data_IF_742814523329
#
_entry.id   IF_742814523329
#
_cell.length_a   1.000
_cell.length_b   1.000
_cell.length_c   1.000
_cell.angle_alpha   90.00
_cell.angle_beta   90.00
_cell.angle_gamma   90.00
#
_symmetry.space_group_name_H-M   'P 1'
#
loop_
_entity.id
_entity.type
_entity.pdbx_description
1 polymer ?
#
# COMPACT_ATOMS: atom_id res chain seq x y z
N UNK A 1 3.27 -1.02 -90.85
CA UNK A 1 3.40 -2.42 -90.94
C UNK A 1 1.68 -2.59 -91.09
N UNK A 2 1.52 -4.48 -91.66
CA UNK A 2 0.07 -4.96 -91.85
C UNK A 2 -1.09 -5.08 -90.40
N UNK A 3 -2.04 -4.73 -90.86
CA UNK A 3 -3.16 -5.20 -89.88
C UNK A 3 -3.56 -6.91 -89.60
N UNK A 4 -3.66 -7.25 -88.79
CA UNK A 4 -5.15 -7.58 -88.57
C UNK A 4 -5.45 -7.10 -86.54
N UNK A 5 -6.96 -7.25 -86.50
CA UNK A 5 -8.07 -8.46 -87.07
C UNK A 5 -9.14 -7.41 -85.60
N UNK A 6 -10.85 -8.04 -86.16
CA UNK A 6 -11.75 -8.26 -85.61
C UNK A 6 -11.61 -9.58 -85.03
N UNK A 7 -12.09 -9.63 -83.81
CA UNK A 7 -12.48 -10.77 -83.20
C UNK A 7 -13.75 -11.17 -82.89
N UNK A 8 -14.72 -11.54 -82.91
CA UNK A 8 -16.27 -12.13 -82.86
C UNK A 8 -15.81 -12.82 -81.05
N UNK A 9 -17.10 -12.52 -80.82
CA UNK A 9 -17.17 -14.09 -79.55
C UNK A 9 -17.52 -14.87 -79.45
N UNK A 10 -16.45 -15.66 -78.77
CA UNK A 10 -16.86 -17.05 -78.84
C UNK A 10 -18.43 -17.23 -78.27
N UNK A 11 -19.13 -18.52 -78.79
CA UNK A 11 -20.19 -19.64 -78.45
C UNK A 11 -20.22 -19.58 -76.98
N UNK A 12 -21.23 -19.41 -76.35
CA UNK A 12 -20.89 -20.35 -75.01
C UNK A 12 -21.44 -21.56 -75.57
N UNK A 13 -20.52 -22.82 -74.99
CA UNK A 13 -21.55 -24.12 -74.96
C UNK A 13 -22.14 -24.23 -73.54
N UNK A 14 -22.94 -24.33 -74.05
CA UNK A 14 -24.30 -24.84 -72.86
C UNK A 14 -23.78 -25.92 -72.12
N UNK A 15 -23.38 -25.88 -71.24
CA UNK A 15 -23.33 -26.87 -70.02
C UNK A 15 -24.72 -26.90 -69.64
N UNK A 16 -25.45 -28.52 -70.19
CA UNK A 16 -26.70 -29.14 -69.11
C UNK A 16 -26.84 -28.61 -68.07
N UNK A 17 -27.45 -27.80 -67.52
CA UNK A 17 -28.15 -27.72 -66.15
C UNK A 17 -28.11 -29.30 -65.57
N UNK A 18 -26.92 -30.06 -65.22
CA UNK A 18 -27.68 -31.43 -64.09
C UNK A 18 -28.54 -30.65 -62.85
N UNK A 19 -29.76 -31.27 -62.97
CA UNK A 19 -30.78 -30.64 -62.39
C UNK A 19 -30.38 -30.60 -60.32
N UNK A 20 -30.27 -29.86 -60.03
CA UNK A 20 -30.08 -30.16 -58.85
C UNK A 20 -31.52 -30.06 -57.93
N UNK A 21 -31.23 -31.50 -56.84
CA UNK A 21 -32.38 -31.40 -56.16
C UNK A 21 -32.77 -30.29 -55.90
N UNK A 22 -33.96 -29.82 -55.70
CA UNK A 22 -34.69 -28.65 -55.24
C UNK A 22 -35.55 -28.97 -54.03
N UNK A 23 -35.62 -29.10 -52.87
CA UNK A 23 -35.79 -29.81 -51.81
C UNK A 23 -36.99 -28.83 -51.05
N UNK A 24 -37.20 -27.88 -52.05
CA UNK A 24 -38.22 -26.93 -51.78
C UNK A 24 -39.41 -26.45 -52.56
N UNK A 25 -39.69 -27.26 -53.82
CA UNK A 25 -40.62 -27.07 -54.22
C UNK A 25 -41.72 -27.68 -54.31
N UNK A 26 -42.95 -27.21 -53.51
CA UNK A 26 -44.52 -27.98 -52.94
C UNK A 26 -45.21 -28.22 -54.15
N UNK A 27 -45.84 -29.36 -54.12
CA UNK A 27 -46.62 -30.11 -55.13
C UNK A 27 -48.22 -30.03 -54.75
N UNK A 28 -48.10 -28.72 -54.90
CA UNK A 28 -49.42 -28.02 -54.34
C UNK A 28 -51.10 -28.60 -55.35
N UNK A 29 -50.90 -29.59 -56.45
CA UNK A 29 -51.51 -30.18 -57.31
C UNK A 29 -51.17 -31.72 -57.24
N UNK A 30 -51.99 -31.80 -56.39
CA UNK A 30 -52.52 -33.61 -56.12
C UNK A 30 -52.79 -34.45 -57.54
N UNK A 31 -53.22 -33.55 -58.54
CA UNK A 31 -53.58 -34.81 -60.04
C UNK A 31 -52.06 -34.28 -60.65
N UNK A 32 -51.09 -33.78 -60.76
CA UNK A 32 -49.96 -33.71 -61.45
C UNK A 32 -49.13 -35.08 -61.42
N UNK A 33 -48.67 -35.85 -62.19
CA UNK A 33 -48.00 -36.68 -61.55
C UNK A 33 -46.58 -36.64 -62.27
N UNK A 34 -46.20 -35.57 -62.02
CA UNK A 34 -44.33 -34.94 -62.13
C UNK A 34 -44.12 -34.70 -60.66
N UNK A 35 -43.13 -35.39 -60.14
CA UNK A 35 -42.45 -35.39 -58.75
C UNK A 35 -41.15 -33.70 -59.56
N UNK A 36 -41.85 -33.00 -58.73
CA UNK A 36 -40.85 -31.41 -58.80
C UNK A 36 -39.54 -31.46 -57.98
N UNK A 37 -39.64 -31.89 -56.99
CA UNK A 37 -38.84 -32.16 -55.84
C UNK A 37 -37.81 -32.78 -55.75
N UNK A 38 -38.04 -34.11 -56.78
CA UNK A 38 -37.40 -35.15 -56.80
C UNK A 38 -36.79 -36.31 -55.56
N UNK A 39 -38.05 -36.23 -54.94
CA UNK A 39 -38.18 -37.43 -53.60
C UNK A 39 -38.37 -39.05 -54.09
N UNK A 40 -38.78 -38.79 -55.16
CA UNK A 40 -39.64 -40.43 -55.67
C UNK A 40 -41.10 -40.44 -55.59
N UNK A 41 -41.57 -39.58 -54.58
CA UNK A 41 -43.44 -39.55 -54.61
C UNK A 41 -44.13 -38.85 -55.74
N UNK A 42 -45.49 -38.95 -55.90
CA UNK A 42 -45.96 -38.02 -56.64
C UNK A 42 -47.57 -38.29 -56.18
N UNK A 43 -48.21 -37.08 -56.36
CA UNK A 43 -49.74 -36.91 -55.84
C UNK A 43 -50.42 -37.78 -54.61
N UNK A 44 -50.87 -39.09 -54.53
CA UNK A 44 -51.62 -39.57 -53.62
C UNK A 44 -50.60 -40.61 -52.77
N UNK A 45 -49.82 -40.76 -52.73
CA UNK A 45 -48.44 -41.35 -52.05
C UNK A 45 -48.64 -41.25 -50.84
N UNK A 46 -48.70 -42.30 -49.93
CA UNK A 46 -48.24 -42.15 -48.57
C UNK A 46 -47.34 -43.25 -48.42
N UNK A 47 -46.33 -43.23 -48.69
CA UNK A 47 -45.15 -43.36 -47.91
C UNK A 47 -44.29 -44.19 -47.30
N UNK A 48 -44.22 -43.30 -46.28
CA UNK A 48 -44.16 -43.97 -44.46
C UNK A 48 -45.01 -44.27 -43.56
N UNK A 49 -46.81 -43.65 -44.11
CA UNK A 49 -47.70 -44.43 -43.60
C UNK A 49 -48.18 -43.77 -42.69
N UNK A 50 -47.92 -42.50 -42.43
CA UNK A 50 -48.80 -41.18 -41.59
C UNK A 50 -49.82 -40.56 -42.20
N UNK A 51 -50.24 -41.14 -43.18
CA UNK A 51 -51.50 -40.40 -43.72
C UNK A 51 -51.75 -39.13 -44.37
N UNK A 52 -50.22 -38.40 -44.01
CA UNK A 52 -50.74 -37.34 -45.37
C UNK A 52 -50.63 -38.16 -46.48
N UNK A 53 -50.48 -37.04 -47.54
CA UNK A 53 -50.19 -37.77 -48.78
C UNK A 53 -49.01 -36.73 -49.36
N UNK A 54 -48.10 -37.43 -50.30
CA UNK A 54 -46.91 -36.60 -50.83
C UNK A 54 -47.55 -34.80 -51.65
N UNK A 55 -48.75 -34.49 -51.78
CA UNK A 55 -49.22 -33.38 -52.44
C UNK A 55 -49.59 -32.61 -50.83
N UNK A 56 -49.53 -33.11 -50.11
CA UNK A 56 -50.15 -32.25 -48.56
C UNK A 56 -48.63 -31.86 -47.76
N UNK A 57 -47.82 -32.62 -47.80
CA UNK A 57 -46.62 -32.38 -46.93
C UNK A 57 -45.86 -32.40 -47.71
N UNK A 58 -44.17 -31.85 -46.89
CA UNK A 58 -42.84 -31.96 -47.32
C UNK A 58 -41.57 -33.07 -47.39
N UNK A 59 -41.36 -34.05 -46.93
CA UNK A 59 -40.98 -35.17 -47.48
C UNK A 59 -41.91 -36.52 -46.66
N UNK A 60 -42.65 -37.14 -47.73
CA UNK A 60 -43.41 -38.19 -47.92
C UNK A 60 -42.25 -39.78 -47.64
N UNK A 61 -41.10 -39.57 -46.97
CA UNK A 61 -40.40 -40.61 -46.55
C UNK A 61 -39.90 -40.60 -45.33
N UNK A 62 -40.72 -39.39 -44.79
CA UNK A 62 -40.34 -39.61 -42.51
C UNK A 62 -41.72 -38.77 -42.60
N UNK A 63 -42.28 -39.74 -41.57
CA UNK A 63 -43.60 -39.66 -40.79
C UNK A 63 -43.60 -38.73 -39.88
N UNK A 64 -42.30 -38.25 -39.31
CA UNK A 64 -42.42 -37.01 -38.53
C UNK A 64 -42.67 -35.47 -39.40
N UNK A 65 -42.32 -35.55 -40.50
CA UNK A 65 -42.91 -34.08 -41.19
C UNK A 65 -43.74 -33.72 -42.00
N UNK A 66 -44.91 -33.25 -41.32
CA UNK A 66 -46.10 -33.28 -41.80
C UNK A 66 -47.14 -32.53 -41.44
N UNK A 67 -48.18 -31.93 -41.57
CA UNK A 67 -49.03 -30.54 -41.41
C UNK A 67 -49.18 -30.84 -40.02
N UNK A 68 -49.53 -31.95 -39.41
CA UNK A 68 -49.94 -32.22 -38.03
C UNK A 68 -48.81 -32.81 -36.76
N UNK A 69 -47.42 -32.28 -37.34
CA UNK A 69 -46.09 -32.75 -36.45
C UNK A 69 -45.98 -31.38 -35.72
N UNK A 70 -45.05 -31.27 -34.49
CA UNK A 70 -44.62 -30.16 -34.19
C UNK A 70 -43.16 -30.22 -34.48
N UNK A 71 -43.23 -28.76 -34.56
CA UNK A 71 -41.87 -28.18 -35.06
C UNK A 71 -40.57 -28.75 -33.79
N UNK A 72 -39.05 -29.36 -34.21
CA UNK A 72 -38.13 -29.34 -33.84
C UNK A 72 -37.05 -28.56 -34.12
N UNK A 73 -36.27 -27.98 -33.06
CA UNK A 73 -35.36 -27.77 -33.72
C UNK A 73 -34.00 -28.29 -34.47
N UNK A 74 -34.69 -29.09 -35.44
CA UNK A 74 -33.19 -29.61 -36.56
C UNK A 74 -33.40 -29.30 -37.71
N UNK A 75 -33.61 -28.23 -38.45
CA UNK A 75 -33.30 -27.48 -39.35
C UNK A 75 -33.93 -27.98 -40.56
N UNK A 76 -35.15 -28.21 -40.54
CA UNK A 76 -35.84 -29.17 -41.16
C UNK A 76 -37.32 -28.23 -40.95
N UNK A 77 -38.25 -28.31 -41.86
CA UNK A 77 -39.60 -28.02 -41.91
C UNK A 77 -40.62 -29.28 -41.31
N UNK A 78 -40.97 -29.19 -40.43
CA UNK A 78 -41.07 -30.35 -39.56
C UNK A 78 -42.78 -30.88 -39.75
N UNK A 79 -43.21 -29.39 -40.03
CA UNK A 79 -45.02 -29.05 -39.59
C UNK A 79 -45.54 -28.71 -41.13
N UNK A 80 -44.84 -28.62 -42.27
CA UNK A 80 -44.72 -28.14 -43.62
C UNK A 80 -45.41 -26.89 -43.84
N UNK A 81 -45.15 -25.69 -42.57
CA UNK A 81 -45.84 -24.38 -43.01
C UNK A 81 -45.10 -23.31 -43.67
N UNK A 82 -43.99 -24.23 -43.88
CA UNK A 82 -42.67 -23.09 -44.25
C UNK A 82 -42.22 -22.16 -44.01
N UNK A 83 -41.79 -22.46 -42.71
CA UNK A 83 -41.24 -21.93 -42.06
C UNK A 83 -39.99 -22.61 -40.83
N UNK A 84 -39.03 -23.39 -41.04
CA UNK A 84 -37.95 -23.97 -40.37
C UNK A 84 -37.73 -23.52 -39.29
N UNK A 85 -37.17 -24.20 -38.02
CA UNK A 85 -36.87 -23.82 -36.81
C UNK A 85 -37.73 -22.27 -35.98
N UNK A 86 -38.87 -22.55 -36.38
CA UNK A 86 -39.60 -21.25 -35.47
C UNK A 86 -39.53 -21.17 -34.00
N UNK A 87 -40.22 -20.31 -33.57
CA UNK A 87 -39.61 -20.04 -31.98
C UNK A 87 -41.21 -20.89 -31.10
N UNK A 88 -42.03 -21.30 -31.99
CA UNK A 88 -43.04 -22.19 -31.41
C UNK A 88 -42.43 -23.52 -31.14
N UNK A 89 -41.53 -24.17 -32.31
CA UNK A 89 -41.22 -25.31 -31.86
C UNK A 89 -40.75 -26.08 -30.13
N UNK A 90 -40.78 -27.06 -30.01
CA UNK A 90 -40.99 -27.95 -28.83
C UNK A 90 -40.03 -28.40 -28.04
N UNK A 91 -38.97 -27.78 -28.41
CA UNK A 91 -37.09 -27.63 -28.22
C UNK A 91 -36.84 -26.16 -28.12
N UNK A 92 -37.87 -25.22 -28.56
CA UNK A 92 -37.19 -24.11 -28.39
C UNK A 92 -36.37 -23.59 -26.98
N UNK A 93 -35.45 -23.09 -27.01
CA UNK A 93 -34.59 -22.83 -25.97
C UNK A 93 -35.19 -21.28 -25.41
N UNK A 94 -34.95 -20.86 -23.99
CA UNK A 94 -35.39 -19.99 -23.89
C UNK A 94 -34.14 -18.88 -23.67
N UNK A 95 -34.37 -17.72 -24.68
CA UNK A 95 -32.73 -16.90 -24.17
C UNK A 95 -33.53 -15.33 -23.54
N UNK A 96 -32.53 -14.82 -22.62
CA UNK A 96 -32.42 -13.29 -22.59
C UNK A 96 -31.57 -12.20 -22.67
N UNK A 97 -32.52 -11.03 -22.67
CA UNK A 97 -31.75 -10.60 -23.17
C UNK A 97 -30.39 -9.35 -22.73
N UNK A 98 -29.42 -9.91 -23.65
CA UNK A 98 -28.44 -9.18 -23.07
C UNK A 98 -28.41 -7.57 -23.75
N UNK A 99 -28.47 -6.24 -22.98
CA UNK A 99 -28.68 -5.32 -22.98
C UNK A 99 -27.30 -4.30 -23.01
N UNK A 100 -26.37 -4.89 -22.11
CA UNK A 100 -25.20 -4.36 -22.11
C UNK A 100 -24.04 -4.91 -22.56
N UNK A 101 -24.03 -5.90 -23.45
CA UNK A 101 -23.49 -6.94 -24.03
C UNK A 101 -22.06 -8.08 -23.39
N UNK A 102 -22.60 -8.35 -22.06
CA UNK A 102 -21.52 -8.86 -21.41
C UNK A 102 -21.60 -10.36 -21.37
N UNK A 103 -22.60 -11.42 -22.02
CA UNK A 103 -22.76 -12.41 -22.07
C UNK A 103 -23.91 -12.66 -21.02
N UNK A 104 -24.45 -12.22 -20.12
CA UNK A 104 -25.64 -12.83 -18.92
C UNK A 104 -26.73 -12.13 -19.27
N UNK A 105 -28.12 -12.17 -18.78
CA UNK A 105 -28.70 -11.61 -19.34
C UNK A 105 -30.45 -11.25 -18.81
N UNK A 106 -31.18 -10.86 -18.85
CA UNK A 106 -32.49 -10.77 -17.86
C UNK A 106 -33.63 -11.72 -18.11
N UNK A 107 -33.37 -12.41 -16.83
CA UNK A 107 -34.63 -12.96 -16.50
C UNK A 107 -36.08 -12.91 -16.17
N UNK A 108 -36.39 -11.36 -16.59
CA UNK A 108 -37.53 -11.15 -16.90
C UNK A 108 -37.65 -11.01 -18.61
N UNK A 109 -36.77 -10.45 -19.19
CA UNK A 109 -36.63 -10.19 -20.78
C UNK A 109 -36.25 -11.64 -21.64
N UNK A 110 -37.27 -12.01 -21.69
CA UNK A 110 -37.20 -13.77 -22.34
C UNK A 110 -38.04 -13.69 -23.93
N UNK A 111 -37.37 -14.70 -24.66
CA UNK A 111 -37.58 -14.89 -26.47
C UNK A 111 -37.20 -16.17 -26.16
N UNK A 112 -37.93 -17.27 -27.00
CA UNK A 112 -38.09 -18.19 -27.20
C UNK A 112 -37.35 -18.36 -28.99
N UNK A 113 -36.52 -19.58 -29.37
CA UNK A 113 -35.99 -19.40 -30.71
C UNK A 113 -34.90 -20.72 -30.14
N UNK A 114 -35.28 -21.23 -31.58
CA UNK A 114 -33.88 -22.80 -31.89
C UNK A 114 -31.68 -21.95 -31.67
N UNK A 115 -31.89 -20.80 -32.38
CA UNK A 115 -30.57 -20.28 -32.24
C UNK A 115 -31.02 -18.94 -31.24
N UNK A 116 -29.33 -18.71 -30.88
CA UNK A 116 -29.51 -17.43 -29.87
C UNK A 116 -29.87 -16.05 -30.96
N UNK A 117 -31.25 -15.29 -30.53
CA UNK A 117 -31.71 -14.15 -31.45
C UNK A 117 -30.34 -12.67 -31.03
N UNK A 118 -30.18 -12.25 -31.77
CA UNK A 118 -29.27 -11.07 -31.49
C UNK A 118 -29.60 -9.65 -30.69
N UNK A 119 -28.54 -10.01 -29.53
CA UNK A 119 -28.87 -9.47 -28.38
C UNK A 119 -29.88 -10.26 -27.23
N UNK A 120 -29.28 -11.54 -27.26
CA UNK A 120 -29.56 -12.01 -26.11
C UNK A 120 -28.83 -13.27 -26.41
N UNK A 121 -29.37 -13.66 -24.95
CA UNK A 121 -28.03 -15.24 -24.36
C UNK A 121 -28.54 -16.10 -24.02
N UNK A 122 -27.85 -17.42 -23.85
CA UNK A 122 -28.17 -18.50 -22.78
C UNK A 122 -28.36 -17.95 -21.19
N UNK A 123 -27.75 -17.59 -20.87
CA UNK A 123 -27.45 -17.56 -19.53
C UNK A 123 -28.71 -16.25 -18.55
N UNK A 124 -28.80 -16.75 -17.94
CA UNK A 124 -29.85 -15.96 -16.84
C UNK A 124 -29.77 -15.33 -15.66
N UNK A 125 -28.33 -15.26 -15.36
CA UNK A 125 -27.61 -15.32 -13.64
C UNK A 125 -27.04 -13.42 -13.83
N UNK A 126 -27.14 -12.31 -14.72
CA UNK A 126 -27.25 -11.38 -14.61
C UNK A 126 -28.16 -10.50 -13.18
N UNK A 127 -27.62 -9.93 -12.43
CA UNK A 127 -28.30 -8.96 -11.54
C UNK A 127 -27.94 -7.51 -11.44
N UNK A 128 -27.29 -7.04 -12.96
CA UNK A 128 -27.44 -5.47 -13.13
C UNK A 128 -27.26 -5.14 -14.74
N UNK A 129 -28.72 -6.20 -15.64
CA UNK A 129 -28.49 -6.03 -17.24
C UNK A 129 -28.02 -4.63 -17.56
N UNK A 130 -27.93 -3.49 -17.22
CA UNK A 130 -27.70 -2.21 -17.27
C UNK A 130 -25.92 -1.78 -17.49
N UNK A 131 -25.45 -2.85 -17.15
CA UNK A 131 -23.76 -2.90 -16.61
C UNK A 131 -22.98 -3.75 -16.47
N UNK A 132 -22.26 -4.08 -17.55
CA UNK A 132 -21.73 -4.88 -18.06
C UNK A 132 -20.10 -5.19 -17.20
N UNK A 133 -19.60 -4.75 -16.39
CA UNK A 133 -19.25 -5.32 -15.18
C UNK A 133 -19.57 -5.95 -13.96
N UNK A 134 -20.89 -6.19 -13.82
CA UNK A 134 -21.55 -6.25 -12.81
C UNK A 134 -22.21 -7.89 -13.24
N UNK A 135 -21.76 -8.85 -13.54
CA UNK A 135 -21.77 -10.21 -13.63
C UNK A 135 -21.55 -11.38 -12.87
N UNK A 136 -22.11 -12.70 -13.07
CA UNK A 136 -21.58 -13.95 -12.16
C UNK A 136 -19.58 -13.88 -12.80
N UNK A 137 -19.02 -13.56 -13.72
CA UNK A 137 -17.93 -13.99 -13.98
C UNK A 137 -16.83 -12.58 -13.58
N UNK A 138 -17.34 -11.21 -13.37
CA UNK A 138 -16.71 -10.09 -12.78
C UNK A 138 -16.08 -10.85 -11.45
N UNK A 139 -15.50 -9.37 -11.22
CA UNK A 139 -14.08 -9.51 -9.93
C UNK A 139 -14.96 -8.22 -9.20
N UNK A 140 -15.05 -9.27 -7.65
CA UNK A 140 -15.45 -8.12 -6.67
C UNK A 140 -14.89 -6.89 -6.50
N UNK A 141 -15.40 -5.75 -6.35
CA UNK A 141 -14.17 -4.53 -5.76
C UNK A 141 -14.84 -3.63 -4.22
N UNK A 142 -14.30 -3.21 -3.69
CA UNK A 142 -15.15 -2.57 -3.07
C UNK A 142 -15.92 -0.85 -2.92
N UNK A 143 -16.93 -1.16 -4.03
CA UNK A 143 -17.50 -0.32 -4.35
C UNK A 143 -18.88 0.30 -4.01
N UNK A 144 -19.47 -0.68 -3.45
CA UNK A 144 -20.93 -1.31 -2.64
C UNK A 144 -21.68 -1.49 -3.61
N UNK A 145 -21.19 -1.96 -5.21
CA UNK A 145 -22.19 -2.83 -4.89
C UNK A 145 -21.99 -4.42 -5.04
N UNK A 146 -22.68 -5.50 -5.66
CA UNK A 146 -22.30 -7.02 -5.93
C UNK A 146 -21.73 -7.34 -7.23
N UNK A 147 -20.59 -7.17 -7.12
CA UNK A 147 -20.26 -7.24 -8.87
C UNK A 147 -20.23 -8.73 -9.61
N UNK A 148 -20.22 -9.56 -9.07
CA UNK A 148 -20.25 -11.15 -8.90
C UNK A 148 -21.74 -11.82 -9.31
N UNK A 149 -22.37 -10.68 -8.42
CA UNK A 149 -24.10 -11.35 -8.21
C UNK A 149 -24.28 -12.56 -7.31
N UNK A 150 -22.89 -13.20 -6.57
CA UNK A 150 -23.42 -14.18 -5.77
C UNK A 150 -24.02 -13.80 -4.23
N UNK A 151 -24.40 -12.44 -4.17
CA UNK A 151 -25.23 -12.02 -3.18
C UNK A 151 -24.70 -11.40 -1.82
N UNK A 152 -22.94 -11.24 -2.04
CA UNK A 152 -22.30 -10.30 -1.33
C UNK A 152 -21.78 -9.38 -1.78
N UNK A 153 -22.56 -8.71 -1.31
CA UNK A 153 -21.67 -6.81 -1.60
C UNK A 153 -20.49 -6.31 -0.61
N UNK A 154 -19.36 -6.12 -1.12
CA UNK A 154 -18.22 -5.79 -1.14
C UNK A 154 -17.62 -6.85 0.07
N UNK A 155 -17.16 -7.83 -0.39
CA UNK A 155 -16.43 -9.36 0.00
C UNK A 155 -15.07 -8.62 0.61
N UNK A 156 -14.56 -9.45 1.71
CA UNK A 156 -12.81 -9.17 1.85
C UNK A 156 -12.35 -9.63 1.21
N UNK A 157 -12.30 -10.64 0.10
CA UNK A 157 -12.12 -11.19 -0.77
C UNK A 157 -11.62 -10.32 -2.03
N UNK A 158 -12.26 -9.07 -1.86
CA UNK A 158 -12.57 -8.06 -3.40
C UNK A 158 -10.85 -7.71 -3.73
N UNK A 159 -10.83 -7.66 -4.96
CA UNK A 159 -9.39 -7.48 -5.70
C UNK A 159 -8.60 -5.80 -5.36
N UNK A 160 -9.25 -5.25 -4.85
CA UNK A 160 -8.76 -3.75 -4.24
C UNK A 160 -9.31 -3.73 -3.12
N UNK A 161 -9.87 -4.84 -2.01
CA UNK A 161 -9.38 -4.54 -0.43
C UNK A 161 -8.12 -4.78 0.31
N UNK A 162 -8.61 -3.39 1.16
CA UNK A 162 -7.62 -3.05 1.27
C UNK A 162 -6.86 -3.70 2.65
N UNK A 163 -5.76 -3.42 2.72
CA UNK A 163 -4.72 -4.84 4.23
C UNK A 163 -5.15 -3.48 5.16
N UNK A 164 -5.52 -4.32 6.77
CA UNK A 164 -5.59 -3.82 7.68
C UNK A 164 -4.57 -4.51 8.54
N UNK A 165 -3.95 -4.26 9.57
CA UNK A 165 -3.10 -4.34 10.55
C UNK A 165 -3.62 -5.23 11.83
N UNK A 166 -3.44 -5.82 12.49
CA UNK A 166 -3.94 -6.08 14.05
C UNK A 166 -3.82 -4.90 14.93
N UNK A 167 -4.55 -4.30 15.74
CA UNK A 167 -4.64 -3.33 16.76
C UNK A 167 -4.91 -3.55 18.28
N UNK A 168 -4.12 -4.50 19.04
CA UNK A 168 -4.31 -5.17 19.63
C UNK A 168 -4.66 -4.04 21.13
N UNK A 169 -3.93 -3.13 21.50
CA UNK A 169 -3.54 -2.05 22.42
C UNK A 169 -4.72 -1.07 22.46
N UNK A 170 -4.63 -0.18 20.62
CA UNK A 170 -5.80 0.19 20.84
C UNK A 170 -5.27 1.87 20.58
N UNK A 171 -3.91 2.04 20.47
CA UNK A 171 -3.23 3.39 20.16
C UNK A 171 -3.68 4.03 18.78
N UNK A 172 -3.58 3.06 17.99
CA UNK A 172 -4.27 3.59 16.08
C UNK A 172 -2.85 3.02 15.28
N UNK A 173 -2.17 2.02 15.96
CA UNK A 173 -0.82 1.33 14.83
C UNK A 173 -1.62 0.05 14.99
N UNK A 174 -0.22 -0.74 13.83
CA UNK A 174 -0.74 -2.27 14.14
C UNK A 174 0.17 -2.95 13.39
N UNK A 175 0.88 -4.40 14.04
CA UNK A 175 1.35 -5.02 13.59
C UNK A 175 1.45 -5.70 12.01
N UNK A 176 2.05 -5.31 11.77
CA UNK A 176 3.02 -5.90 9.96
C UNK A 176 2.93 -7.32 9.91
N UNK A 177 3.28 -8.21 10.82
CA UNK A 177 3.00 -9.13 11.13
C UNK A 177 1.73 -9.97 10.89
N UNK A 178 0.42 -9.46 11.33
CA UNK A 178 -0.77 -9.45 11.95
C UNK A 178 -1.69 -8.94 11.16
N UNK A 179 -2.13 -9.32 9.45
CA UNK A 179 -2.53 -8.44 8.64
C UNK A 179 -4.18 -9.23 8.07
N UNK A 180 -4.89 -8.94 8.05
CA UNK A 180 -6.19 -9.22 6.80
C UNK A 180 -6.29 -8.00 5.63
N UNK A 181 -7.05 -8.62 5.01
CA UNK A 181 -8.19 -8.01 3.90
C UNK A 181 -9.47 -7.81 4.19
N UNK A 182 -9.90 -6.43 3.75
CA UNK A 182 -11.16 -6.06 4.40
C UNK A 182 -11.76 -4.63 3.12
N UNK A 183 -12.74 -4.39 2.95
CA UNK A 183 -13.30 -3.32 2.32
C UNK A 183 -13.46 -1.88 3.05
N UNK A 184 -13.66 -2.44 4.39
CA UNK A 184 -13.69 -1.45 5.57
C UNK A 184 -12.96 -1.84 6.74
N UNK A 185 -11.97 -0.96 7.70
CA UNK A 185 -11.36 -1.17 8.37
C UNK A 185 -12.07 -1.94 9.55
N UNK A 186 -12.08 -2.82 9.64
CA UNK A 186 -12.27 -4.31 10.74
C UNK A 186 -12.11 -3.44 12.51
N UNK A 187 -12.64 -3.99 13.29
CA UNK A 187 -12.84 -3.32 14.86
C UNK A 187 -11.72 -4.22 15.36
N UNK A 188 -10.78 -3.40 16.07
CA UNK A 188 -9.34 -3.83 16.22
C UNK A 188 -8.40 -4.23 15.60
N UNK A 189 -8.57 -3.51 14.89
CA UNK A 189 -7.23 -3.38 13.54
C UNK A 189 -7.15 -1.83 13.17
N UNK A 190 -5.95 -1.14 12.29
CA UNK A 190 -5.33 -0.12 11.94
C UNK A 190 -5.06 -0.26 10.69
N UNK A 191 -4.96 0.62 9.91
CA UNK A 191 -4.78 0.79 8.41
C UNK A 191 -3.19 1.07 8.65
N UNK A 192 -2.56 1.63 9.17
CA UNK A 192 -1.07 1.76 9.47
C UNK A 192 -0.65 0.91 10.13
N UNK A 193 0.78 0.28 9.73
CA UNK A 193 2.15 -0.97 10.07
C UNK A 193 2.80 -0.93 10.65
N UNK A 194 3.07 0.29 11.18
CA UNK A 194 4.33 1.02 12.01
C UNK A 194 4.58 0.39 13.35
N UNK A 195 3.61 -0.54 13.75
CA UNK A 195 4.16 -0.28 15.09
C UNK A 195 4.66 -1.83 15.13
N UNK A 196 5.65 -1.26 16.17
CA UNK A 196 7.04 -2.56 16.45
C UNK A 196 6.56 -2.94 18.21
N UNK A 197 5.71 -3.09 18.74
CA UNK A 197 5.12 -3.90 19.88
C UNK A 197 3.56 -3.45 20.08
N UNK A 198 2.75 -4.26 19.23
CA UNK A 198 1.05 -4.22 19.41
C UNK A 198 0.58 -4.53 21.06
N UNK A 199 1.18 -5.02 21.78
CA UNK A 199 1.04 -5.40 23.20
C UNK A 199 0.90 -4.00 24.02
N UNK A 200 1.72 -2.84 23.35
CA UNK A 200 1.87 -1.73 24.65
C UNK A 200 1.86 -0.38 23.78
N UNK A 201 0.81 0.39 23.71
CA UNK A 201 0.46 1.37 23.33
C UNK A 201 1.32 2.72 23.52
N UNK A 202 2.11 2.61 24.64
CA UNK A 202 3.35 3.42 24.24
C UNK A 202 4.65 3.20 23.48
N UNK A 203 4.72 1.85 23.11
CA UNK A 203 6.04 1.84 22.06
C UNK A 203 4.95 1.96 20.32
N UNK A 204 4.94 2.81 19.67
CA UNK A 204 4.29 3.44 18.52
C UNK A 204 5.36 4.53 17.78
N UNK A 205 5.29 4.95 16.43
CA UNK A 205 5.73 5.94 15.59
C UNK A 205 5.38 7.50 15.96
N UNK A 206 4.53 7.55 17.13
CA UNK A 206 4.38 8.76 17.62
C UNK A 206 4.63 8.87 18.97
N UNK A 207 5.00 7.83 19.90
CA UNK A 207 5.45 8.01 20.95
C UNK A 207 6.60 8.49 20.95
N UNK A 208 7.24 8.74 22.24
CA UNK A 208 8.50 9.50 22.79
C UNK A 208 9.61 8.69 23.60
N UNK A 209 10.83 8.66 23.12
CA UNK A 209 11.67 8.00 23.62
C UNK A 209 11.85 8.81 25.14
N UNK A 210 12.20 7.51 26.00
CA UNK A 210 13.02 7.24 27.36
C UNK A 210 14.09 6.24 27.56
N UNK A 211 15.08 6.45 27.63
CA UNK A 211 16.27 6.06 28.22
C UNK A 211 16.06 4.85 29.67
N UNK A 212 15.43 3.63 28.86
CA UNK A 212 14.89 2.18 29.00
C UNK A 212 15.53 1.34 28.53
N UNK A 213 16.05 0.96 27.33
CA UNK A 213 16.55 0.06 26.49
C UNK A 213 15.40 -0.73 25.57
N UNK A 214 14.65 0.44 25.38
CA UNK A 214 13.10 0.12 24.12
C UNK A 214 13.20 1.28 22.95
N UNK A 215 12.94 0.97 21.89
CA UNK A 215 13.07 1.61 20.91
C UNK A 215 11.18 1.91 20.64
N UNK A 216 10.89 2.92 21.30
CA UNK A 216 9.16 3.32 21.42
C UNK A 216 8.70 4.36 20.93
N UNK A 217 9.52 4.93 19.57
CA UNK A 217 9.08 5.37 18.59
C UNK A 217 9.46 4.57 16.83
N UNK A 218 9.84 3.22 17.33
CA UNK A 218 10.32 2.30 15.97
C UNK A 218 10.76 2.89 14.78
N UNK A 219 11.62 4.00 14.89
CA UNK A 219 12.17 4.31 14.10
C UNK A 219 13.68 3.06 13.85
N UNK A 220 14.08 2.60 14.35
CA UNK A 220 15.11 1.56 14.65
C UNK A 220 16.52 2.28 15.91
N UNK A 221 15.80 3.21 16.13
CA UNK A 221 17.20 3.60 17.23
C UNK A 221 16.82 3.74 18.96
N UNK A 222 16.97 2.72 19.86
CA UNK A 222 17.01 2.43 20.96
C UNK A 222 17.34 4.36 21.51
N UNK A 223 16.95 4.90 22.52
CA UNK A 223 17.46 5.34 23.43
C UNK A 223 17.33 7.11 23.12
N UNK A 224 16.65 7.29 21.17
CA UNK A 224 17.39 8.28 20.59
C UNK A 224 16.42 9.78 21.33
N UNK A 225 17.44 10.82 21.14
CA UNK A 225 16.67 11.82 21.76
C UNK A 225 16.18 12.32 22.98
N UNK A 226 16.54 10.65 24.43
CA UNK A 226 15.28 10.58 25.04
C UNK A 226 14.84 12.10 25.83
N UNK A 227 13.60 11.94 26.06
CA UNK A 227 13.19 13.12 27.12
C UNK A 227 13.77 12.88 28.43
N UNK A 228 14.00 11.61 28.95
CA UNK A 228 15.15 11.64 30.32
C UNK A 228 16.18 11.35 30.17
N UNK A 229 16.82 12.20 29.02
CA UNK A 229 18.57 11.61 28.59
C UNK A 229 19.31 12.69 29.50
N UNK A 230 20.41 12.28 30.37
CA UNK A 230 21.64 13.03 31.03
C UNK A 230 22.09 14.54 30.18
N UNK A 231 22.13 14.84 30.72
CA UNK A 231 23.54 15.99 30.21
C UNK A 231 24.67 15.92 30.64
N UNK A 232 25.41 15.60 29.49
CA UNK A 232 26.95 15.49 29.60
C UNK A 232 27.87 16.74 28.71
N UNK A 233 29.04 16.91 29.71
CA UNK A 233 29.89 18.17 29.47
C UNK A 233 31.23 17.14 28.86
N UNK A 234 31.62 17.98 27.96
CA UNK A 234 33.72 17.50 27.19
C UNK A 234 34.24 17.54 28.68
N UNK A 235 34.97 16.74 28.28
CA UNK A 235 36.00 15.96 29.88
C UNK A 235 37.45 16.11 29.02
N UNK A 236 37.97 16.97 28.34
CA UNK A 236 39.44 16.83 27.92
C UNK A 236 40.55 16.74 28.38
N UNK A 237 40.83 16.93 29.64
CA UNK A 237 42.09 16.69 30.23
C UNK A 237 41.88 15.63 31.10
N UNK A 238 41.00 15.41 31.56
CA UNK A 238 40.35 14.13 32.83
C UNK A 238 40.73 14.50 34.27
N UNK A 239 39.99 15.41 34.63
CA UNK A 239 39.80 16.08 35.69
C UNK A 239 38.77 15.73 37.19
N UNK A 240 37.66 15.15 35.74
CA UNK A 240 35.89 14.63 36.71
C UNK A 240 35.34 15.92 36.70
N UNK A 241 36.02 17.14 35.89
CA UNK A 241 35.17 18.51 35.61
C UNK A 241 34.67 18.45 33.93
N UNK A 242 34.08 19.89 33.17
CA UNK A 242 33.93 19.67 32.26
C UNK A 242 33.67 20.39 31.65
N UNK A 243 33.64 21.21 30.68
CA UNK A 243 32.97 22.45 29.72
C UNK A 243 31.67 22.76 29.72
N UNK A 244 30.92 23.72 30.32
CA UNK A 244 29.57 24.17 30.46
C UNK A 244 29.19 24.40 28.81
N UNK A 245 30.02 24.61 28.11
CA UNK A 245 29.54 25.52 26.77
C UNK A 245 28.98 24.42 25.61
N UNK A 246 29.85 22.79 26.18
CA UNK A 246 29.60 21.65 25.55
C UNK A 246 28.62 20.81 25.53
N UNK A 247 27.67 21.14 26.21
CA UNK A 247 26.38 20.41 26.72
C UNK A 247 25.69 19.86 25.71
N UNK A 248 26.19 18.51 26.38
CA UNK A 248 25.27 16.93 24.80
C UNK A 248 24.66 16.11 25.83
N UNK A 249 23.47 15.94 25.17
CA UNK A 249 22.44 14.60 25.98
C UNK A 249 22.36 13.61 25.69
N UNK A 250 22.45 12.61 26.53
CA UNK A 250 22.52 10.84 26.53
C UNK A 250 21.95 10.18 27.74
N UNK A 251 21.68 9.19 27.16
CA UNK A 251 21.35 8.13 28.44
C UNK A 251 22.57 7.60 29.24
N UNK A 252 23.42 6.92 28.08
CA UNK A 252 24.54 7.03 29.50
C UNK A 252 25.97 8.06 28.72
N UNK A 253 26.88 7.95 29.39
CA UNK A 253 27.79 8.90 29.17
C UNK A 253 28.56 9.04 27.68
N UNK A 254 28.72 10.11 26.56
CA UNK A 254 29.50 9.71 26.00
C UNK A 254 31.23 9.72 26.30
N UNK A 255 32.13 8.91 25.17
CA UNK A 255 33.42 8.90 25.92
C UNK A 255 34.25 10.31 25.74
N UNK A 256 34.58 10.53 26.79
CA UNK A 256 35.41 11.87 26.82
C UNK A 256 34.36 13.10 27.31
N UNK A 257 33.21 12.86 28.00
CA UNK A 257 32.43 13.59 28.79
C UNK A 257 32.18 13.01 29.94
N UNK A 258 31.63 13.91 31.29
CA UNK A 258 31.23 13.91 32.36
C UNK A 258 30.04 14.54 32.74
N UNK A 259 29.24 14.24 34.26
CA UNK A 259 27.81 15.41 34.21
C UNK A 259 28.27 16.52 34.96
N UNK A 260 29.24 16.56 35.12
CA UNK A 260 29.86 17.77 35.96
C UNK A 260 30.46 18.64 34.99
N UNK A 261 29.57 20.35 35.25
CA UNK A 261 30.21 21.33 34.23
C UNK A 261 30.65 22.52 34.59
N UNK A 262 31.54 22.50 35.78
CA UNK A 262 31.83 23.28 36.47
C UNK A 262 33.14 24.06 36.35
N UNK A 263 33.82 23.91 35.21
CA UNK A 263 35.44 23.54 34.85
C UNK A 263 35.41 24.84 33.90
N UNK A 264 36.62 25.69 34.38
CA UNK A 264 36.69 27.21 33.68
C UNK A 264 37.57 27.45 32.50
N UNK A 265 38.81 25.92 32.38
CA UNK A 265 39.92 25.66 31.52
C UNK A 265 39.98 24.23 31.00
N UNK A 266 38.96 23.84 30.29
CA UNK A 266 39.27 22.46 30.36
C UNK A 266 39.92 22.17 29.23
N UNK A 267 41.43 22.65 29.20
CA UNK A 267 42.51 22.22 28.40
C UNK A 267 43.69 22.15 29.66
N UNK A 268 43.34 22.51 30.90
CA UNK A 268 44.65 22.09 31.93
C UNK A 268 43.82 21.28 33.44
N UNK A 269 44.54 20.08 33.61
CA UNK A 269 43.97 18.93 34.51
C UNK A 269 44.67 19.89 36.00
N UNK A 270 44.85 21.01 35.86
CA UNK A 270 44.81 21.86 37.23
C UNK A 270 44.11 22.85 37.25
N UNK A 271 43.25 23.34 36.64
CA UNK A 271 42.42 24.25 36.80
C UNK A 271 40.58 23.72 36.58
N UNK A 272 40.04 24.00 37.82
CA UNK A 272 38.79 22.83 38.19
C UNK A 272 37.65 23.60 39.71
N UNK A 273 37.19 23.15 40.09
CA UNK A 273 36.35 23.79 41.72
C UNK A 273 36.98 23.20 42.41
N UNK A 274 37.79 23.94 43.61
CA UNK A 274 38.53 23.31 44.86
C UNK A 274 39.95 23.12 44.00
N UNK A 275 40.42 23.24 43.16
CA UNK A 275 41.84 23.41 43.26
C UNK A 275 42.64 24.03 43.70
N UNK A 276 43.64 23.50 44.02
CA UNK A 276 45.28 24.45 44.62
C UNK A 276 45.39 25.77 44.01
N UNK A 277 45.27 26.87 44.43
CA UNK A 277 45.91 28.01 43.88
C UNK A 277 47.47 27.82 43.98
N UNK A 278 47.90 29.05 42.76
CA UNK A 278 49.13 28.86 42.76
C UNK A 278 49.50 30.57 42.55
N UNK A 279 50.19 30.95 42.46
CA UNK A 279 50.92 31.64 42.12
C UNK A 279 51.55 32.33 40.49
N UNK A 280 50.67 32.06 39.37
CA UNK A 280 50.74 32.26 38.11
C UNK A 280 49.86 33.11 37.49
N UNK A 281 48.89 33.65 37.69
CA UNK A 281 48.40 34.99 37.14
C UNK A 281 46.82 34.10 36.51
N UNK A 282 46.63 32.59 37.82
CA UNK A 282 45.17 31.56 36.89
C UNK A 282 44.78 31.62 38.28
N UNK A 283 43.60 32.01 37.72
CA UNK A 283 42.15 31.35 38.80
C UNK A 283 41.81 30.10 38.59
N UNK A 284 42.66 29.13 39.87
CA UNK A 284 43.28 27.08 39.14
C UNK A 284 41.97 27.03 40.19
N UNK A 285 41.28 27.23 41.17
CA UNK A 285 40.19 26.82 41.73
C UNK A 285 38.54 27.40 41.45
N UNK A 286 38.49 27.82 40.05
CA UNK A 286 37.29 28.87 39.54
C UNK A 286 36.42 29.19 40.51
N UNK A 287 37.10 30.20 41.24
CA UNK A 287 36.05 30.97 42.04
C UNK A 287 35.34 32.09 41.81
N UNK A 288 36.37 32.54 41.05
CA UNK A 288 36.38 34.21 40.08
C UNK A 288 37.53 35.28 40.97
N UNK A 289 38.51 34.47 42.03
CA UNK A 289 39.59 35.06 42.31
C UNK A 289 40.73 34.91 41.96
N UNK A 290 41.84 34.95 42.35
CA UNK A 290 43.22 34.86 41.35
C UNK A 290 44.21 34.91 42.49
N UNK A 291 44.62 33.99 42.41
CA UNK A 291 46.34 33.44 42.98
C UNK A 291 45.83 33.84 44.73
N UNK A 292 44.76 33.60 45.32
CA UNK A 292 44.31 33.46 46.90
C UNK A 292 44.45 32.81 47.66
N UNK A 293 45.42 32.41 48.80
CA UNK A 293 45.27 31.34 49.70
C UNK A 293 46.61 30.39 49.17
N UNK A 294 46.93 31.02 48.48
CA UNK A 294 47.90 30.36 46.67
C UNK A 294 48.94 29.46 47.50
N UNK A 295 49.38 28.47 47.11
CA UNK A 295 50.44 27.35 47.92
C UNK A 295 51.79 27.05 47.85
N UNK A 296 52.02 28.40 46.70
CA UNK A 296 53.47 29.10 47.07
C UNK A 296 53.88 30.17 46.70
N UNK A 297 52.60 31.02 47.70
CA UNK A 297 52.73 32.16 47.99
C UNK A 297 53.75 32.72 49.45
N UNK A 298 54.33 34.09 48.55
CA UNK A 298 55.61 34.37 49.75
C UNK A 298 55.56 34.78 50.83
N UNK A 299 56.27 34.52 52.14
CA UNK A 299 55.68 35.59 53.46
C UNK A 299 55.99 36.52 53.66
N UNK A 300 55.91 37.92 53.79
CA UNK A 300 56.48 39.23 54.01
C UNK A 300 56.06 39.30 55.52
N UNK A 301 56.65 40.50 55.49
CA UNK A 301 57.01 40.95 56.95
C UNK A 301 56.58 42.85 57.09
N UNK A 302 55.38 43.33 57.94
CA UNK A 302 55.40 44.55 57.90
C UNK A 302 56.17 45.62 57.90
N UNK A 303 57.06 46.66 57.09
CA UNK A 303 57.65 47.69 57.16
C UNK A 303 57.12 48.84 57.42
N UNK A 304 56.57 49.51 58.77
CA UNK A 304 55.99 50.57 59.00
C UNK A 304 56.43 51.42 59.18
N UNK A 305 57.92 51.82 58.58
CA UNK A 305 58.63 53.36 58.59
C UNK A 305 59.96 53.00 57.62
N UNK A 306 59.46 51.49 56.60
CA UNK A 306 60.47 51.92 55.37
C UNK A 306 61.42 52.30 55.06
N UNK A 307 62.61 51.35 55.94
CA UNK A 307 63.57 51.01 55.66
C UNK A 307 64.14 49.77 55.50
N UNK A 308 63.59 48.75 55.14
CA UNK A 308 63.20 47.53 54.64
C UNK A 308 63.60 46.60 55.15
N UNK A 309 63.41 46.55 56.72
CA UNK A 309 63.30 45.60 57.35
C UNK A 309 61.63 45.44 57.97
N UNK A 310 61.30 44.05 57.99
CA UNK A 310 60.14 44.14 58.60
C UNK A 310 59.70 43.34 59.74
N UNK A 311 58.40 43.35 60.62
CA UNK A 311 58.52 42.28 62.14
C UNK A 311 57.55 41.40 61.63
N UNK A 312 58.10 40.27 62.29
CA UNK A 312 58.11 38.75 62.52
C UNK A 312 57.14 38.19 63.13
N UNK A 313 56.36 39.06 63.90
CA UNK A 313 55.38 38.72 64.28
C UNK A 313 53.67 39.71 63.48
N UNK A 314 54.05 40.39 62.03
CA UNK A 314 53.07 41.12 61.84
C UNK A 314 53.49 40.87 59.99
N UNK A 315 52.63 39.81 59.64
CA UNK A 315 53.23 38.91 58.36
C UNK A 315 51.75 38.65 57.75
N UNK A 316 51.83 38.50 56.58
CA UNK A 316 50.87 38.66 54.99
C UNK A 316 51.99 37.71 54.17
N UNK A 317 50.90 36.54 53.66
CA UNK A 317 51.32 35.72 52.23
C UNK A 317 50.74 36.55 51.15
N UNK A 318 51.72 36.68 50.21
CA UNK A 318 51.15 36.80 48.73
C UNK A 318 52.10 36.68 47.55
N UNK A 319 51.88 37.03 46.49
CA UNK A 319 52.12 36.17 45.15
C UNK A 319 53.32 37.70 44.82
N UNK A 320 52.88 38.83 45.33
CA UNK A 320 53.97 40.34 45.10
C UNK A 320 53.86 40.85 46.26
N UNK A 321 55.30 41.02 46.35
CA UNK A 321 55.66 41.98 47.90
C UNK A 321 54.68 43.47 47.98
N UNK A 322 53.73 43.11 49.03
CA UNK A 322 52.95 44.07 49.10
C UNK A 322 53.85 45.69 49.69
N UNK A 323 53.80 46.64 48.93
CA UNK A 323 53.58 48.00 49.63
C UNK A 323 53.44 47.98 50.87
N UNK A 324 54.73 48.76 51.57
CA UNK A 324 54.52 48.60 53.14
C UNK A 324 55.52 47.44 54.09
N UNK A 325 56.09 46.15 53.37
CA UNK A 325 56.64 44.85 53.60
C UNK A 325 58.01 44.62 53.25
N UNK A 326 58.46 43.87 53.61
CA UNK A 326 59.75 43.47 53.39
C UNK A 326 60.00 41.78 53.33
N UNK A 327 60.99 41.12 52.61
CA UNK A 327 61.35 40.04 52.75
C UNK A 327 62.22 39.45 53.97
N UNK A 328 62.69 40.81 55.12
CA UNK A 328 63.85 40.57 56.02
C UNK A 328 62.95 40.93 57.26
N UNK A 329 63.40 39.72 58.42
CA UNK A 329 62.21 39.22 59.43
C UNK A 329 62.67 40.07 60.18
N UNK A 330 63.77 41.14 60.33
CA UNK A 330 64.71 41.46 61.32
C UNK A 330 64.84 42.72 62.01
N UNK A 331 63.63 43.14 61.73
CA UNK A 331 63.49 44.96 62.23
C UNK A 331 63.17 44.32 63.69
N UNK A 332 63.45 45.71 64.75
CA UNK A 332 63.43 45.46 66.64
C UNK A 332 62.58 46.54 66.78
N UNK A 333 62.39 47.69 66.11
CA UNK A 333 61.37 48.63 66.64
C UNK A 333 60.71 49.46 64.89
N UNK A 334 60.01 48.78 64.35
CA UNK A 334 58.80 49.09 63.42
C UNK A 334 58.40 50.73 63.69
N UNK A 335 59.31 51.69 64.36
CA UNK A 335 58.68 53.03 64.58
C UNK A 335 59.65 53.70 64.14
N UNK A 336 61.14 53.45 64.05
CA UNK A 336 61.78 54.13 63.96
C UNK A 336 63.16 53.35 63.11
N UNK A 337 63.26 53.57 61.68
CA UNK A 337 64.04 53.38 60.63
C UNK A 337 65.81 53.72 60.58
N UNK A 338 66.53 53.43 61.41
CA UNK A 338 67.52 53.66 61.84
C UNK A 338 68.01 52.77 63.44
N UNK A 339 67.45 52.08 63.91
CA UNK A 339 67.39 50.64 64.79
C UNK A 339 67.67 49.62 64.51
#
# INVERSE_FOLDING_TARGET
MRPPRASWPRAATATTPTRASSPARPETDCTDPNDYNCDGSSGFADNDGDRYAACEECDDGDAAVNPAANEVCDEQDNNCDGVVDEATALDAATFYADADADSYGDVSNTTKACDAPAGYVSDSTDCDDDAAAVNPAATELCDSLDNNCDGVVDEDSAADAATYYADADKDGYGDKSSSTKACALPAGYSADSTDCDDADKTVNPAATEVCDDVDEDCDGVVDDNATNASTWYTDADKDDYGDASTATKACDAPSGTIANSADCDDSDDGVYPGAPEFCDDVDNDCDSTIDEDATDAELFFEDADNDGYGNADSTVESCELPSGYSFDDTDCDDTNAKI
#
